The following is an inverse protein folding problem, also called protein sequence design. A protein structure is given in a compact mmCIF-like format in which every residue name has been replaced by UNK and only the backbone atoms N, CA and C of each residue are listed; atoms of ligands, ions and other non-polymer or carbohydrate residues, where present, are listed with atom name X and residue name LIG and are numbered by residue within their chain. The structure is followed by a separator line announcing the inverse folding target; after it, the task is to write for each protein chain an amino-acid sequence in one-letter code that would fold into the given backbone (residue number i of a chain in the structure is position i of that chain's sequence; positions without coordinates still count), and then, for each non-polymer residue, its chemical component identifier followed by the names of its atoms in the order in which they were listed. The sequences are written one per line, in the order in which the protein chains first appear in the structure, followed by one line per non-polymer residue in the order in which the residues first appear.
data_IF_591881877757
#
_entry.id   IF_591881877757
#
_cell.length_a   1.000
_cell.length_b   1.000
_cell.length_c   1.000
_cell.angle_alpha   90.00
_cell.angle_beta   90.00
_cell.angle_gamma   90.00
#
_symmetry.space_group_name_H-M   'P 1'
#
loop_
_entity.id
_entity.type
_entity.pdbx_description
1 polymer ?
#
# COMPACT_ATOMS: atom_id res chain seq x y z
N UNK A 1 12.44 30.11 -25.99
CA UNK A 1 13.82 29.14 -25.24
C UNK A 1 13.47 29.02 -23.78
N UNK A 2 12.78 27.84 -23.65
CA UNK A 2 12.51 26.94 -22.12
C UNK A 2 14.00 26.96 -22.14
N UNK A 3 14.23 27.41 -20.32
CA UNK A 3 15.14 26.75 -19.96
C UNK A 3 15.17 25.69 -19.38
N UNK A 4 15.73 24.47 -19.65
CA UNK A 4 15.63 23.30 -19.06
C UNK A 4 16.70 23.51 -17.75
N UNK A 5 16.31 23.41 -16.43
CA UNK A 5 16.82 23.50 -15.21
C UNK A 5 17.17 21.70 -15.64
N UNK A 6 18.17 21.17 -15.75
CA UNK A 6 18.37 19.88 -15.30
C UNK A 6 18.10 19.54 -13.28
N UNK A 7 17.16 20.04 -13.03
CA UNK A 7 16.45 18.99 -12.00
C UNK A 7 16.07 17.83 -11.38
N UNK A 8 17.57 17.00 -10.67
CA UNK A 8 16.81 15.85 -10.53
C UNK A 8 15.81 15.45 -9.48
N UNK A 9 15.07 14.45 -10.22
CA UNK A 9 13.93 14.10 -9.14
C UNK A 9 14.58 13.59 -7.86
N UNK A 10 13.63 14.11 -6.59
CA UNK A 10 13.68 13.94 -5.23
C UNK A 10 12.45 12.74 -5.19
N UNK A 11 12.69 12.66 -3.90
CA UNK A 11 11.46 11.68 -2.88
C UNK A 11 10.36 12.09 -3.07
N UNK A 12 9.85 13.75 -3.49
CA UNK A 12 8.63 13.89 -3.04
C UNK A 12 8.35 13.80 -4.64
N UNK A 13 9.58 14.44 -5.75
CA UNK A 13 8.68 13.89 -6.85
C UNK A 13 8.15 12.70 -7.21
N UNK A 14 8.80 11.58 -6.97
CA UNK A 14 8.59 10.79 -7.52
C UNK A 14 7.42 9.98 -6.44
N UNK A 15 7.03 10.66 -5.51
CA UNK A 15 5.85 10.38 -3.91
C UNK A 15 4.74 10.72 -4.96
N UNK A 16 4.91 12.32 -5.22
CA UNK A 16 4.10 12.99 -6.00
C UNK A 16 2.95 12.20 -7.63
N UNK A 17 4.24 11.67 -8.35
CA UNK A 17 4.43 11.14 -10.04
C UNK A 17 3.45 9.75 -9.37
N UNK A 18 3.75 8.87 -8.32
CA UNK A 18 2.94 7.65 -8.48
C UNK A 18 1.38 7.74 -7.42
N UNK A 19 1.35 8.89 -7.09
CA UNK A 19 -0.23 9.20 -5.94
C UNK A 19 -0.78 9.79 -7.01
N UNK A 20 -0.41 10.55 -8.72
CA UNK A 20 -1.23 10.91 -9.50
C UNK A 20 -1.45 9.48 -10.39
N UNK A 21 -0.52 8.49 -10.89
CA UNK A 21 -0.68 7.48 -11.40
C UNK A 21 -1.66 6.33 -10.59
N UNK A 22 -1.52 6.15 -9.42
CA UNK A 22 -2.77 5.12 -8.25
C UNK A 22 -4.39 6.30 -8.87
N UNK A 23 -4.09 7.82 -9.06
CA UNK A 23 -5.80 8.19 -8.82
C UNK A 23 -6.20 8.01 -10.50
N UNK A 24 -5.04 8.11 -11.33
CA UNK A 24 -5.15 7.89 -13.16
C UNK A 24 -5.61 6.49 -13.32
N UNK A 25 -5.92 5.31 -12.13
CA UNK A 25 -5.20 4.19 -12.92
C UNK A 25 -3.93 3.68 -13.60
N UNK A 26 -3.04 4.29 -14.13
CA UNK A 26 -1.80 4.40 -14.99
C UNK A 26 -0.86 3.05 -14.39
N UNK A 27 -1.39 1.41 -14.31
CA UNK A 27 -0.58 0.74 -13.41
C UNK A 27 0.91 0.75 -14.12
N UNK A 28 1.04 0.69 -15.15
CA UNK A 28 2.55 0.46 -16.17
C UNK A 28 3.31 1.59 -15.91
N UNK A 29 2.90 2.69 -15.72
CA UNK A 29 3.52 4.02 -15.70
C UNK A 29 3.71 4.42 -14.45
N UNK A 30 2.97 3.79 -13.27
CA UNK A 30 3.49 3.80 -11.76
C UNK A 30 4.91 2.61 -11.74
N UNK A 31 4.71 1.54 -12.61
CA UNK A 31 5.84 0.55 -12.53
C UNK A 31 6.58 1.20 -12.89
N UNK A 32 7.22 1.78 -13.89
CA UNK A 32 8.14 2.44 -14.98
C UNK A 32 8.73 3.53 -13.69
N UNK A 33 7.92 4.26 -13.25
CA UNK A 33 8.33 5.76 -12.00
C UNK A 33 8.98 4.79 -11.37
N UNK A 34 8.42 3.71 -10.42
CA UNK A 34 9.05 3.18 -9.14
C UNK A 34 10.02 2.84 -9.10
N UNK A 35 10.33 2.10 -10.10
CA UNK A 35 11.60 0.94 -10.54
C UNK A 35 12.68 2.02 -11.37
N UNK A 36 12.48 3.32 -11.68
CA UNK A 36 13.36 4.29 -12.18
C UNK A 36 14.27 4.85 -10.68
N UNK A 37 13.51 4.96 -9.84
CA UNK A 37 13.93 5.28 -8.54
C UNK A 37 15.24 5.04 -7.92
N UNK A 38 15.60 3.37 -8.39
CA UNK A 38 16.73 3.07 -7.80
C UNK A 38 17.37 2.65 -9.17
N UNK A 39 16.80 2.65 -9.96
CA UNK A 39 17.82 1.99 -11.08
C UNK A 39 18.50 2.98 -12.05
N UNK A 40 17.74 4.26 -11.88
CA UNK A 40 17.93 5.45 -12.73
C UNK A 40 18.53 6.58 -11.80
N UNK A 41 17.68 6.64 -11.00
CA UNK A 41 18.00 8.13 -9.94
C UNK A 41 18.82 7.74 -8.79
N UNK A 42 19.24 6.35 -8.17
CA UNK A 42 19.94 5.83 -7.07
C UNK A 42 19.20 6.05 -5.86
N UNK A 43 17.82 6.42 -5.92
CA UNK A 43 16.83 6.57 -4.73
C UNK A 43 16.13 5.48 -4.20
N UNK A 44 16.40 4.79 -3.13
CA UNK A 44 15.76 3.77 -2.35
C UNK A 44 14.12 4.10 -2.06
N UNK A 45 12.78 3.84 -2.83
CA UNK A 45 11.69 3.77 -2.18
C UNK A 45 11.21 3.65 -0.61
N UNK A 46 10.58 4.67 -0.25
CA UNK A 46 10.33 4.88 1.11
C UNK A 46 8.95 4.13 1.51
N UNK A 47 8.60 3.88 2.66
CA UNK A 47 7.25 3.43 2.81
C UNK A 47 6.15 4.08 2.57
N UNK A 48 5.84 5.19 1.65
CA UNK A 48 4.89 5.78 1.40
C UNK A 48 5.01 5.75 0.05
N UNK A 49 6.11 5.50 -1.08
CA UNK A 49 6.19 5.11 -2.25
C UNK A 49 5.63 3.38 -2.07
N UNK A 50 5.85 2.45 -1.62
CA UNK A 50 5.13 1.07 -1.50
C UNK A 50 3.39 1.28 -1.09
N UNK A 51 3.09 2.43 -0.23
CA UNK A 51 1.71 2.72 0.24
C UNK A 51 1.14 3.38 -1.15
N UNK A 52 1.73 4.18 -1.88
CA UNK A 52 1.41 4.49 -3.39
C UNK A 52 1.16 3.67 -4.49
N UNK A 53 2.14 2.58 -4.43
CA UNK A 53 2.04 1.57 -5.53
C UNK A 53 0.61 0.14 -4.85
N UNK A 54 0.70 -0.16 -3.62
CA UNK A 54 -0.59 -0.24 -3.22
C UNK A 54 -1.35 0.10 -3.56
N UNK A 55 -1.92 1.44 -3.02
CA UNK A 55 -3.74 2.18 -3.54
C UNK A 55 -3.66 2.03 -5.12
N UNK A 56 -2.61 2.30 -5.86
CA UNK A 56 -2.05 2.69 -7.27
C UNK A 56 -2.70 0.92 -8.04
N UNK A 57 -2.18 -0.29 -7.84
CA UNK A 57 -2.75 -2.09 -7.81
C UNK A 57 -3.90 -1.88 -7.90
N UNK A 58 -4.21 -1.74 -5.78
CA UNK A 58 -5.44 -1.94 -5.55
C UNK A 58 -6.98 -1.15 -6.34
N UNK A 59 -6.84 0.38 -6.83
CA UNK A 59 -7.63 0.41 -7.33
C UNK A 59 -8.22 0.10 -8.79
N UNK A 60 -6.68 -0.56 -9.05
CA UNK A 60 -6.93 -1.26 -10.46
C UNK A 60 -7.52 -2.50 -10.51
N UNK A 61 -8.30 -2.80 -9.52
CA UNK A 61 -8.38 -4.63 -9.29
C UNK A 61 -7.59 -5.30 -9.15
N UNK A 62 -6.46 -4.86 -9.15
CA UNK A 62 -5.14 -6.00 -9.18
C UNK A 62 -4.58 -6.33 -7.86
N UNK A 63 -5.67 -6.93 -7.00
CA UNK A 63 -5.79 -7.07 -5.57
C UNK A 63 -4.38 -8.43 -5.22
N UNK A 64 -4.48 -9.41 -6.19
CA UNK A 64 -3.48 -10.24 -5.95
C UNK A 64 -2.27 -10.02 -6.21
N UNK A 65 -1.37 -8.96 -7.31
CA UNK A 65 -0.52 -8.27 -7.08
C UNK A 65 -0.20 -7.21 -6.01
N UNK A 66 -1.59 -6.48 -5.70
CA UNK A 66 -0.84 -5.61 -4.52
C UNK A 66 -0.86 -6.36 -3.59
N UNK A 67 -1.10 -7.67 -3.19
CA UNK A 67 -1.00 -8.86 -1.81
C UNK A 67 0.72 -9.06 -2.24
N UNK A 68 1.14 -9.53 -3.40
CA UNK A 68 2.38 -9.88 -3.50
C UNK A 68 3.20 -9.29 -3.94
N UNK A 69 2.98 -7.97 -4.01
CA UNK A 69 3.53 -6.62 -3.89
C UNK A 69 4.21 -6.30 -2.34
N UNK A 70 3.36 -6.35 -1.40
CA UNK A 70 3.44 -5.89 0.17
C UNK A 70 3.85 -7.10 0.81
N UNK A 71 3.75 -8.35 0.24
CA UNK A 71 5.37 -9.73 0.90
C UNK A 71 6.36 -9.45 0.37
N UNK A 72 6.44 -9.12 -0.52
CA UNK A 72 7.82 -9.15 -1.14
C UNK A 72 8.94 -7.57 -0.71
N UNK A 73 7.89 -7.13 0.05
CA UNK A 73 8.62 -5.71 0.22
C UNK A 73 9.90 -6.13 1.04
N UNK A 74 11.03 -5.11 0.95
CA UNK A 74 12.23 -5.22 1.42
C UNK A 74 12.20 -5.50 3.16
N UNK A 75 11.35 -4.00 3.16
CA UNK A 75 11.13 -4.13 4.83
C UNK A 75 9.76 -4.14 4.99
N UNK A 76 9.99 -4.44 6.33
CA UNK A 76 8.43 -4.71 7.21
C UNK A 76 7.20 -3.59 6.74
N UNK A 77 6.35 -4.16 6.57
CA UNK A 77 4.99 -3.23 5.49
C UNK A 77 4.41 -2.61 7.07
N UNK A 78 4.26 -1.15 6.83
CA UNK A 78 3.71 -0.33 7.97
C UNK A 78 1.88 -0.30 8.18
N UNK A 79 1.40 0.53 8.59
CA UNK A 79 0.15 0.64 8.71
C UNK A 79 -0.38 1.05 7.79
N UNK A 80 0.55 2.13 6.98
CA UNK A 80 -0.40 3.30 5.63
C UNK A 80 0.04 2.07 4.61
N UNK A 81 0.42 1.35 4.10
CA UNK A 81 0.89 -0.09 3.66
C UNK A 81 -0.35 -0.74 3.08
N UNK A 82 -0.56 -1.48 5.11
CA UNK A 82 -1.87 -2.14 5.24
C UNK A 82 -2.95 -1.22 4.63
N UNK A 83 -3.23 -0.79 5.39
CA UNK A 83 -4.45 0.26 5.32
C UNK A 83 -4.63 0.68 4.00
N UNK A 84 -3.98 0.90 2.98
CA UNK A 84 -4.15 1.05 1.13
C UNK A 84 -4.62 -0.38 0.78
N UNK A 85 -4.26 -1.28 1.15
CA UNK A 85 -4.22 -3.08 0.72
C UNK A 85 -5.68 -3.20 1.43
N UNK A 86 -6.26 -2.96 2.87
CA UNK A 86 -7.21 -3.21 3.46
C UNK A 86 -8.79 -2.15 2.61
N UNK A 87 -8.52 -0.84 2.13
CA UNK A 87 -9.10 0.07 1.45
C UNK A 87 -9.68 -0.53 0.37
N UNK A 88 -8.54 -1.05 -0.74
CA UNK A 88 -8.57 -1.62 -1.77
C UNK A 88 -9.60 -3.05 -1.45
N UNK A 89 -9.53 -3.66 -0.77
CA UNK A 89 -10.43 -4.85 -0.75
C UNK A 89 -11.23 -4.61 -0.49
N UNK A 90 -11.40 -3.84 0.30
CA UNK A 90 -13.38 -3.40 0.69
C UNK A 90 -14.06 -2.74 -0.48
N UNK A 91 -13.12 -1.94 -1.47
CA UNK A 91 -13.56 -1.36 -2.66
C UNK A 91 -13.98 -2.18 -3.59
N UNK A 92 -13.46 -3.88 -4.02
CA UNK A 92 -13.48 -4.51 -4.99
C UNK A 92 -14.01 -5.81 -4.34
N UNK A 93 -14.46 -5.75 -3.10
CA UNK A 93 -15.17 -6.97 -2.17
C UNK A 93 -14.38 -8.02 -1.78
N UNK A 94 -13.00 -8.21 -1.75
CA UNK A 94 -12.17 -9.31 -1.33
C UNK A 94 -12.18 -9.36 -0.34
N UNK A 95 -13.48 -9.84 0.81
CA UNK A 95 -13.15 -9.86 2.23
C UNK A 95 -11.99 -10.58 2.92
N UNK A 96 -12.03 -12.00 2.25
CA UNK A 96 -10.73 -12.73 2.86
C UNK A 96 -9.33 -11.90 2.62
N UNK A 97 -8.98 -11.17 1.58
CA UNK A 97 -7.88 -10.34 2.26
C UNK A 97 -8.39 -9.04 2.81
N UNK A 98 -9.05 -8.72 2.49
CA UNK A 98 -9.80 -7.65 3.84
C UNK A 98 -8.84 -8.00 5.13
N UNK A 99 -9.86 -9.39 5.40
CA UNK A 99 -9.59 -9.64 7.00
C UNK A 99 -7.81 -10.04 7.27
N UNK A 100 -7.17 -10.50 6.38
CA UNK A 100 -5.74 -10.49 6.25
C UNK A 100 -4.91 -9.45 6.62
N UNK A 101 -5.10 -8.15 5.46
CA UNK A 101 -4.49 -6.96 5.76
C UNK A 101 -5.07 -5.82 7.14
N UNK A 102 -5.94 -6.60 7.53
CA UNK A 102 -7.05 -6.03 8.52
C UNK A 102 -6.38 -6.23 9.98
N UNK A 103 -6.08 -7.76 9.68
CA UNK A 103 -4.86 -8.25 11.14
C UNK A 103 -3.83 -7.80 10.91
N UNK A 104 -2.90 -7.73 9.72
CA UNK A 104 -1.95 -7.05 10.12
C UNK A 104 -1.21 -5.71 10.71
N UNK A 105 -2.21 -4.79 9.93
CA UNK A 105 -2.96 -3.79 10.82
C UNK A 105 -3.16 -3.42 12.40
N UNK A 106 -3.43 -4.24 12.56
CA UNK A 106 -3.93 -4.53 14.08
C UNK A 106 -2.83 -5.35 14.99
N UNK A 107 -1.88 -5.78 14.68
CA UNK A 107 -0.92 -6.52 14.86
C UNK A 107 0.08 -5.74 15.06
N UNK A 108 0.23 -4.30 14.20
CA UNK A 108 1.20 -3.22 14.28
C UNK A 108 0.56 -2.00 15.67
N UNK A 109 -0.82 -2.15 15.59
CA UNK A 109 -1.10 -0.80 16.56
C UNK A 109 -1.50 -1.76 17.83
N UNK A 110 -1.04 -3.06 17.96
CA UNK A 110 -1.40 -4.07 19.08
C UNK A 110 0.32 -3.62 20.14
N UNK A 111 1.23 -3.28 19.25
CA UNK A 111 2.65 -3.39 19.63
C UNK A 111 2.85 -1.82 20.70
N UNK A 112 1.64 -0.74 20.85
CA UNK A 112 1.56 0.57 21.50
C UNK A 112 0.88 0.21 22.52
N UNK A 113 -0.42 -0.69 22.38
CA UNK A 113 -1.93 -0.90 23.29
C UNK A 113 -1.92 -2.77 23.16
N UNK A 114 -1.49 -3.46 24.12
CA UNK A 114 -1.72 -5.01 23.39
C UNK A 114 -3.12 -5.65 24.31
N UNK A 115 -3.99 -4.88 24.67
CA UNK A 115 -5.05 -5.02 25.57
C UNK A 115 -6.72 -4.79 24.91
N UNK A 116 -6.04 -4.22 23.52
CA UNK A 116 -7.01 -3.41 22.64
C UNK A 116 -6.95 -4.23 21.57
N UNK A 117 -5.71 -4.86 21.40
CA UNK A 117 -5.34 -6.15 20.21
C UNK A 117 -6.51 -7.25 20.72
N UNK A 118 -6.57 -7.86 21.94
CA UNK A 118 -7.02 -8.99 22.52
C UNK A 118 -8.65 -9.26 22.21
N UNK A 119 -8.94 -7.53 22.59
CA UNK A 119 -10.44 -7.39 22.54
C UNK A 119 -10.76 -7.18 20.87
N UNK A 120 -10.05 -6.74 20.38
CA UNK A 120 -10.61 -6.06 18.82
C UNK A 120 -10.07 -7.66 17.87
N UNK A 121 -9.75 -8.63 18.01
CA UNK A 121 -9.64 -9.51 17.52
C UNK A 121 -10.64 -10.45 17.95
N UNK A 122 -11.26 -10.54 18.87
CA UNK A 122 -12.32 -11.16 19.20
C UNK A 122 -13.83 -10.14 18.65
N UNK A 123 -13.80 -9.43 18.88
CA UNK A 123 -15.01 -9.08 18.21
C UNK A 123 -15.41 -9.14 16.42
N UNK A 124 -14.06 -9.38 15.55
CA UNK A 124 -13.65 -9.58 14.01
C UNK A 124 -14.30 -10.85 14.32
N UNK A 125 -13.51 -11.77 14.85
CA UNK A 125 -13.75 -13.10 14.85
C UNK A 125 -15.40 -13.61 14.96
N UNK A 126 -15.94 -12.70 15.80
CA UNK A 126 -17.39 -13.08 16.09
C UNK A 126 -17.97 -12.21 15.06
N UNK A 127 -17.80 -11.06 14.18
CA UNK A 127 -18.60 -10.21 13.15
C UNK A 127 -18.62 -11.17 11.92
N UNK A 128 -17.42 -12.27 12.26
CA UNK A 128 -17.36 -13.26 10.55
C UNK A 128 -18.28 -14.65 10.95
N UNK A 129 -18.93 -14.65 11.98
CA UNK A 129 -19.90 -16.27 12.12
C UNK A 129 -21.51 -15.28 12.37
N UNK A 130 -21.61 -14.49 11.33
CA UNK A 130 -22.98 -14.08 11.30
C UNK A 130 -23.48 -14.35 10.18
N UNK A 131 -23.18 -14.98 9.18
CA UNK A 131 -23.60 -15.59 8.33
C UNK A 131 -24.25 -17.01 8.83
N UNK A 132 -24.77 -17.91 9.62
CA UNK A 132 -25.31 -18.39 9.71
C UNK A 132 -26.59 -18.60 10.27
#
# INVERSE_FOLDING_TARGET
MQIEYNIAPNFVTFLSALSACAHAGLVNKGWEIFQSMENEYKLKPGMEHYACMVDLLGRAGRLDQAWEFVTRMPERPNSDVWAALLSSCRLHGNIEMAKLAANELFKLNATGRPGAYVALSNTLADAGKWDS
#
